data_IF_576415918648
#
_entry.id   IF_576415918648
#
_cell.length_a   1.000
_cell.length_b   1.000
_cell.length_c   1.000
_cell.angle_alpha   90.00
_cell.angle_beta   90.00
_cell.angle_gamma   90.00
#
_symmetry.space_group_name_H-M   'P 1'
#
loop_
_entity.id
_entity.type
_entity.pdbx_description
1 polymer ?
#
# COMPACT_ATOMS: atom_id res chain seq x y z
N UNK A 1 -13.70 15.14 -5.70
CA UNK A 1 -11.69 15.17 -4.93
C UNK A 1 -11.20 15.50 -6.11
N UNK A 2 -9.96 16.70 -5.85
CA UNK A 2 -8.90 16.69 -6.91
C UNK A 2 -8.60 15.51 -7.40
N UNK A 3 -7.78 14.67 -6.67
CA UNK A 3 -7.32 13.17 -6.91
C UNK A 3 -8.63 11.97 -8.34
N UNK A 4 -9.54 11.96 -7.82
CA UNK A 4 -10.66 11.28 -9.04
C UNK A 4 -10.22 12.23 -10.13
N UNK A 5 -10.48 13.40 -9.84
CA UNK A 5 -10.49 15.08 -11.08
C UNK A 5 -9.36 14.07 -12.58
N UNK A 6 -8.48 14.53 -11.52
CA UNK A 6 -6.85 14.27 -12.23
C UNK A 6 -6.91 12.87 -12.98
N UNK A 7 -7.33 11.72 -12.17
CA UNK A 7 -6.99 9.98 -12.59
C UNK A 7 -8.03 10.03 -14.00
N UNK A 8 -9.47 10.90 -13.29
CA UNK A 8 -10.16 10.43 -14.47
C UNK A 8 -9.79 11.32 -16.09
N UNK A 9 -9.13 12.49 -15.68
CA UNK A 9 -8.64 13.30 -16.95
C UNK A 9 -7.87 12.49 -17.54
N UNK A 10 -6.66 12.08 -16.97
CA UNK A 10 -5.38 11.03 -17.21
C UNK A 10 -5.87 9.91 -18.20
N UNK A 11 -6.84 8.89 -17.49
CA UNK A 11 -7.41 7.99 -18.64
C UNK A 11 -8.15 8.02 -19.15
N UNK A 12 -9.43 8.63 -19.09
CA UNK A 12 -10.62 8.76 -20.33
C UNK A 12 -10.24 9.64 -21.11
N UNK A 13 -9.47 10.79 -20.94
CA UNK A 13 -9.39 11.98 -21.99
C UNK A 13 -7.54 11.49 -22.67
N UNK A 14 -6.58 11.89 -21.64
CA UNK A 14 -4.95 11.76 -21.78
C UNK A 14 -4.66 10.53 -22.71
N UNK A 15 -4.80 9.80 -21.77
CA UNK A 15 -4.19 8.16 -22.12
C UNK A 15 -4.68 7.51 -23.46
N UNK A 16 -6.25 7.92 -23.83
CA UNK A 16 -6.75 7.06 -24.86
C UNK A 16 -5.99 8.20 -26.45
N UNK A 17 -5.94 9.68 -26.03
CA UNK A 17 -5.37 10.83 -27.02
C UNK A 17 -4.25 10.51 -27.71
N UNK A 18 -3.43 9.99 -26.48
CA UNK A 18 -1.85 9.51 -26.33
C UNK A 18 -1.65 8.42 -27.74
N UNK A 19 -2.32 7.48 -27.23
CA UNK A 19 -2.87 5.86 -27.91
C UNK A 19 -3.11 6.14 -29.46
N UNK A 20 -4.02 7.44 -29.39
CA UNK A 20 -4.62 7.39 -30.64
C UNK A 20 -3.48 8.35 -31.96
N UNK A 21 -2.39 8.97 -30.57
CA UNK A 21 -1.63 10.03 -31.45
C UNK A 21 -0.73 9.10 -32.62
N UNK A 22 -0.77 9.71 -33.92
CA UNK A 22 0.36 8.45 -34.97
C UNK A 22 1.12 9.79 -34.95
N UNK A 23 1.09 11.01 -34.49
CA UNK A 23 2.34 11.93 -34.88
C UNK A 23 2.99 12.62 -33.83
N UNK A 24 4.44 11.74 -33.57
CA UNK A 24 5.22 11.60 -32.40
C UNK A 24 6.65 12.34 -32.96
N UNK A 25 6.61 13.22 -34.08
CA UNK A 25 7.70 13.97 -35.03
C UNK A 25 8.71 12.99 -35.01
N UNK A 26 9.65 13.78 -34.46
CA UNK A 26 11.38 12.45 -34.48
C UNK A 26 11.45 11.42 -33.56
N UNK A 27 10.30 11.11 -32.71
CA UNK A 27 10.26 9.42 -32.88
C UNK A 27 9.93 8.46 -33.83
N UNK A 28 8.62 9.26 -34.55
CA UNK A 28 8.65 8.33 -35.72
C UNK A 28 9.51 7.76 -36.39
N UNK A 29 10.80 8.70 -37.07
CA UNK A 29 11.98 8.49 -37.94
C UNK A 29 12.86 7.50 -37.44
N UNK A 30 13.08 6.84 -36.19
CA UNK A 30 13.58 6.31 -35.89
C UNK A 30 12.85 4.77 -35.26
N UNK A 31 13.87 3.62 -35.56
CA UNK A 31 13.57 2.34 -34.61
C UNK A 31 13.94 2.38 -33.00
N UNK A 32 14.03 3.43 -32.63
CA UNK A 32 14.50 3.59 -30.94
C UNK A 32 12.96 4.32 -30.56
N UNK A 33 12.69 5.12 -31.51
CA UNK A 33 11.27 5.97 -30.78
C UNK A 33 10.06 5.41 -30.51
N UNK A 34 10.30 4.12 -31.03
CA UNK A 34 9.22 3.21 -31.31
C UNK A 34 9.24 2.70 -29.68
N UNK A 35 10.47 2.27 -29.09
CA UNK A 35 10.76 2.14 -27.57
C UNK A 35 10.16 3.29 -26.90
N UNK A 36 10.75 4.34 -26.80
CA UNK A 36 10.18 5.48 -26.23
C UNK A 36 9.04 5.58 -26.14
N UNK A 37 8.10 5.65 -27.30
CA UNK A 37 6.65 5.47 -27.00
C UNK A 37 6.51 4.93 -25.52
N UNK A 38 6.44 3.63 -26.20
CA UNK A 38 6.23 2.15 -25.16
C UNK A 38 6.53 2.97 -24.10
N UNK A 39 7.67 3.02 -23.28
CA UNK A 39 8.18 3.75 -22.23
C UNK A 39 7.17 4.38 -21.60
N UNK A 40 6.72 5.90 -22.49
CA UNK A 40 6.26 6.89 -22.37
C UNK A 40 4.90 6.38 -21.79
N UNK A 41 3.99 5.58 -22.80
CA UNK A 41 2.76 5.06 -22.51
C UNK A 41 2.71 4.25 -21.22
N UNK A 42 4.00 3.35 -20.94
CA UNK A 42 4.09 2.38 -19.50
C UNK A 42 4.44 3.45 -18.70
N UNK A 43 4.71 4.49 -18.25
CA UNK A 43 5.19 5.61 -17.47
C UNK A 43 3.47 6.44 -16.84
N UNK A 44 2.56 6.72 -17.91
CA UNK A 44 1.90 7.28 -17.55
C UNK A 44 0.71 5.92 -16.89
N UNK A 45 1.03 4.57 -17.74
CA UNK A 45 0.38 3.70 -16.86
C UNK A 45 0.32 3.54 -15.56
N UNK A 46 1.95 3.42 -15.59
CA UNK A 46 1.90 2.90 -13.85
C UNK A 46 1.78 4.61 -12.78
N UNK A 47 1.93 5.58 -13.20
CA UNK A 47 1.03 6.74 -12.47
C UNK A 47 -0.41 6.88 -12.15
N UNK A 48 -1.05 6.08 -13.52
CA UNK A 48 -2.33 5.90 -13.28
C UNK A 48 -2.61 4.48 -11.81
N UNK A 49 -1.91 3.67 -12.12
CA UNK A 49 -2.14 2.87 -11.42
C UNK A 49 -1.69 3.12 -9.66
N UNK A 50 -0.80 4.18 -9.61
CA UNK A 50 -0.40 4.63 -8.30
C UNK A 50 -1.41 5.93 -7.75
N UNK A 51 -1.93 6.21 -8.63
CA UNK A 51 -3.00 7.62 -8.35
C UNK A 51 -4.45 6.72 -7.59
N UNK A 52 -4.67 5.10 -8.61
CA UNK A 52 -5.25 4.23 -7.63
C UNK A 52 -5.15 3.83 -6.29
N UNK A 53 -3.94 2.99 -6.42
CA UNK A 53 -3.62 3.05 -5.05
C UNK A 53 -3.78 3.93 -4.25
N UNK A 54 -3.32 5.45 -4.41
CA UNK A 54 -3.54 6.42 -3.52
C UNK A 54 -4.62 6.60 -3.01
N UNK A 55 -5.80 6.65 -4.01
CA UNK A 55 -7.14 6.56 -3.76
C UNK A 55 -8.02 5.40 -3.04
N UNK A 56 -7.45 4.10 -2.93
CA UNK A 56 -7.55 3.45 -2.20
C UNK A 56 -7.11 3.24 -1.19
N UNK A 57 -5.95 3.71 -0.72
CA UNK A 57 -5.29 4.19 0.56
C UNK A 57 -6.13 5.19 1.13
N UNK A 58 -6.44 6.38 0.66
CA UNK A 58 -7.71 7.17 1.00
C UNK A 58 -8.65 6.67 1.86
N UNK A 59 -9.66 6.15 0.44
CA UNK A 59 -10.59 5.37 1.24
C UNK A 59 -10.26 4.41 2.07
N UNK A 60 -9.02 3.71 2.08
CA UNK A 60 -9.09 2.60 3.39
C UNK A 60 -8.76 3.41 4.68
N UNK A 61 -8.32 4.70 5.04
CA UNK A 61 -8.20 5.13 6.15
C UNK A 61 -9.27 4.97 6.84
N UNK A 62 -8.99 4.69 8.27
CA UNK A 62 -10.16 4.19 9.12
C UNK A 62 -9.62 5.82 10.01
N UNK A 63 -11.00 6.03 10.32
CA UNK A 63 -11.19 7.70 10.94
C UNK A 63 -11.78 6.74 12.57
N UNK A 64 -11.38 7.30 13.29
CA UNK A 64 -11.79 7.63 15.29
C UNK A 64 -13.10 7.40 14.86
N UNK A 65 -14.25 7.43 15.42
CA UNK A 65 -15.62 7.40 15.86
C UNK A 65 -15.62 9.12 16.68
N UNK A 66 -16.38 9.86 15.57
CA UNK A 66 -16.63 10.84 16.23
C UNK A 66 -17.36 11.27 17.45
N UNK A 67 -17.11 11.79 18.48
CA UNK A 67 -17.77 11.88 19.76
C UNK A 67 -18.11 13.55 19.59
N UNK A 68 -20.01 13.32 19.63
CA UNK A 68 -20.73 14.70 19.45
C UNK A 68 -21.26 15.34 20.53
N UNK A 69 -21.54 14.20 21.41
CA UNK A 69 -21.67 14.37 22.90
C UNK A 69 -20.99 15.01 23.73
N UNK A 70 -19.38 15.55 23.28
CA UNK A 70 -18.83 15.79 24.36
C UNK A 70 -17.68 17.52 23.53
N UNK A 71 -18.07 18.33 24.46
CA UNK A 71 -17.63 19.68 24.16
C UNK A 71 -15.86 19.30 24.58
N UNK A 72 -14.97 19.35 23.91
CA UNK A 72 -14.05 18.71 24.05
C UNK A 72 -12.80 20.10 24.16
N UNK A 73 -13.34 20.98 23.66
CA UNK A 73 -13.37 23.15 24.06
C UNK A 73 -12.89 22.90 25.15
N UNK A 74 -14.05 22.40 25.81
CA UNK A 74 -13.31 23.05 27.33
C UNK A 74 -12.69 21.87 28.18
N UNK A 75 -11.47 21.12 27.88
CA UNK A 75 -10.68 20.30 28.13
C UNK A 75 -9.29 20.46 27.76
N UNK A 76 -8.80 22.13 27.78
CA UNK A 76 -7.39 21.97 27.44
C UNK A 76 -7.07 22.42 28.90
N UNK A 77 -7.27 23.47 29.95
CA UNK A 77 -6.46 23.31 30.65
C UNK A 77 -6.57 22.28 31.63
N UNK A 78 -5.50 22.97 33.09
CA UNK A 78 -5.88 21.89 33.79
C UNK A 78 -6.69 21.79 34.85
N UNK A 79 -7.64 23.09 35.31
CA UNK A 79 -8.45 22.99 35.73
C UNK A 79 -9.53 22.43 35.42
N UNK A 80 -9.81 22.72 34.33
CA UNK A 80 -10.95 21.90 33.43
C UNK A 80 -11.13 20.38 33.43
N UNK A 81 -9.61 19.87 32.85
CA UNK A 81 -9.34 18.41 33.24
C UNK A 81 -9.67 18.03 34.62
N UNK A 82 -8.92 18.60 35.20
CA UNK A 82 -9.31 18.42 37.32
C UNK A 82 -10.99 18.18 37.46
N UNK A 83 -11.48 19.08 37.07
CA UNK A 83 -12.79 19.57 37.36
C UNK A 83 -13.98 18.48 36.17
N UNK A 84 -13.42 17.56 35.42
CA UNK A 84 -13.94 17.11 34.90
C UNK A 84 -13.81 15.25 35.16
N UNK A 85 -12.66 15.29 35.56
CA UNK A 85 -11.85 14.27 35.89
C UNK A 85 -12.71 13.94 37.89
N UNK A 86 -13.38 14.78 38.61
CA UNK A 86 -13.97 14.63 39.88
C UNK A 86 -15.24 14.66 39.71
N UNK A 87 -15.92 14.52 38.18
CA UNK A 87 -17.17 14.39 37.88
C UNK A 87 -17.31 12.79 36.90
N UNK A 88 -18.07 11.55 38.12
CA UNK A 88 -18.16 10.41 37.99
C UNK A 88 -19.06 10.04 36.77
N UNK A 89 -19.92 11.38 36.17
CA UNK A 89 -20.86 10.97 34.83
C UNK A 89 -20.36 11.29 33.43
N UNK A 90 -18.65 12.48 33.85
CA UNK A 90 -18.01 12.63 32.33
C UNK A 90 -16.86 11.30 32.39
N UNK A 91 -16.15 11.13 33.64
CA UNK A 91 -15.04 10.03 33.55
C UNK A 91 -15.78 8.86 32.40
N UNK A 92 -17.40 8.53 33.04
CA UNK A 92 -17.64 7.51 32.54
C UNK A 92 -17.93 7.03 30.85
N UNK A 93 -18.40 8.60 30.60
CA UNK A 93 -18.89 8.60 29.11
C UNK A 93 -17.46 9.04 28.67
N UNK A 94 -16.35 9.78 28.97
CA UNK A 94 -14.74 9.44 28.62
C UNK A 94 -14.16 7.89 28.53
N UNK A 95 -14.44 7.19 29.25
CA UNK A 95 -14.06 5.57 29.36
C UNK A 95 -15.19 4.79 28.03
N UNK A 96 -16.11 5.31 27.66
CA UNK A 96 -17.05 4.45 26.76
C UNK A 96 -16.38 4.88 25.36
N UNK A 97 -16.36 6.12 25.32
CA UNK A 97 -15.64 6.86 24.15
C UNK A 97 -13.98 6.19 23.85
N UNK A 98 -12.99 5.96 25.38
CA UNK A 98 -11.81 5.31 24.67
C UNK A 98 -12.01 3.31 24.36
N UNK A 99 -12.80 3.19 25.41
CA UNK A 99 -13.87 1.57 24.67
C UNK A 99 -13.38 1.93 23.09
N UNK A 100 -14.48 2.69 22.68
CA UNK A 100 -15.23 2.53 21.61
C UNK A 100 -13.92 2.73 20.37
N UNK A 101 -13.10 3.99 20.87
CA UNK A 101 -11.47 3.83 19.99
C UNK A 101 -10.64 2.54 19.62
N UNK A 102 -10.69 1.84 20.75
CA UNK A 102 -9.99 1.04 21.57
C UNK A 102 -10.20 -0.15 20.72
N UNK A 103 -11.77 -0.71 20.64
CA UNK A 103 -12.35 -1.37 19.83
C UNK A 103 -11.92 -1.83 18.70
N UNK A 104 -11.94 -0.05 17.87
CA UNK A 104 -11.78 -0.15 16.33
C UNK A 104 -10.38 -0.25 16.19
N UNK A 105 -9.38 0.27 16.93
CA UNK A 105 -8.25 0.02 16.33
C UNK A 105 -7.47 -1.59 16.72
N UNK A 106 -8.00 -2.18 17.49
CA UNK A 106 -8.15 -3.59 17.55
C UNK A 106 -8.93 -4.35 16.63
N UNK A 107 -9.08 -3.79 16.38
CA UNK A 107 -10.18 -4.53 14.84
C UNK A 107 -9.30 -4.74 14.07
N UNK A 108 -8.82 -3.36 13.90
CA UNK A 108 -8.00 -2.65 12.49
C UNK A 108 -6.14 -3.61 12.79
N UNK A 109 -5.79 -3.51 14.41
CA UNK A 109 -4.91 -5.15 14.06
C UNK A 109 -5.34 -6.34 13.66
N UNK A 110 -6.54 -6.85 14.31
CA UNK A 110 -6.67 -7.94 14.03
C UNK A 110 -6.88 -8.31 12.72
N UNK A 111 -7.33 -7.38 11.85
CA UNK A 111 -7.57 -7.54 10.25
C UNK A 111 -5.86 -7.23 9.76
N UNK A 112 -5.23 -7.41 10.26
CA UNK A 112 -3.99 -6.79 9.55
C UNK A 112 -2.98 -7.67 9.87
N UNK A 113 -3.26 -8.71 11.00
CA UNK A 113 -2.31 -9.81 10.94
C UNK A 113 -3.08 -10.96 10.25
N UNK A 114 -4.10 -11.10 10.05
CA UNK A 114 -4.92 -12.26 9.22
C UNK A 114 -4.45 -12.36 7.60
N UNK A 115 -4.23 -14.26 7.64
CA UNK A 115 -3.62 -14.32 6.28
C UNK A 115 -4.70 -13.70 5.17
N UNK A 116 -3.84 -13.23 4.42
CA UNK A 116 -4.56 -12.48 3.39
C UNK A 116 -4.93 -13.49 2.06
N UNK A 117 -6.13 -13.44 1.57
CA UNK A 117 -6.60 -14.40 0.62
C UNK A 117 -6.35 -13.53 -1.09
N UNK A 118 -5.22 -13.95 -1.32
CA UNK A 118 -4.16 -13.16 -2.86
C UNK A 118 -5.09 -14.01 -4.04
N UNK A 119 -5.15 -13.06 -5.00
CA UNK A 119 -5.52 -13.74 -6.29
C UNK A 119 -4.24 -14.78 -6.63
N UNK A 120 -4.16 -15.91 -7.36
CA UNK A 120 -3.49 -16.80 -7.49
C UNK A 120 -1.99 -15.97 -8.52
N UNK A 121 -2.87 -15.24 -9.46
CA UNK A 121 -1.71 -14.52 -10.07
C UNK A 121 -1.29 -13.18 -9.63
N UNK A 122 -0.89 -12.85 -8.47
CA UNK A 122 -0.59 -11.76 -8.04
C UNK A 122 0.75 -11.60 -8.18
N UNK A 123 1.19 -10.37 -8.42
CA UNK A 123 2.61 -10.42 -9.20
C UNK A 123 3.48 -9.71 -7.48
N UNK A 124 4.92 -9.65 -7.62
CA UNK A 124 5.29 -9.01 -6.49
C UNK A 124 5.18 -7.18 -6.49
N UNK A 125 4.98 -6.61 -7.21
CA UNK A 125 4.04 -4.73 -6.84
C UNK A 125 2.99 -5.56 -6.12
N UNK A 126 2.55 -6.00 -6.11
CA UNK A 126 1.54 -5.99 -5.13
C UNK A 126 1.33 -6.30 -3.71
N UNK A 127 2.71 -6.67 -3.65
CA UNK A 127 2.95 -6.53 -1.99
C UNK A 127 3.66 -5.70 -1.86
N UNK A 128 4.03 -4.72 -2.54
CA UNK A 128 4.53 -3.29 -2.09
C UNK A 128 3.64 -2.66 -2.21
N UNK A 129 2.37 -2.33 -2.40
CA UNK A 129 1.20 -1.53 -2.76
C UNK A 129 0.43 -1.97 -1.70
N UNK A 130 0.12 -3.24 -0.95
CA UNK A 130 -0.08 -3.75 0.35
C UNK A 130 0.58 -3.01 1.70
N UNK A 131 2.06 -2.98 1.44
CA UNK A 131 2.58 -2.47 2.51
C UNK A 131 1.97 -1.41 2.48
N UNK A 132 2.44 -0.31 1.53
CA UNK A 132 2.20 1.23 1.31
C UNK A 132 0.78 1.54 2.02
N UNK A 133 -0.41 0.72 1.32
CA UNK A 133 -2.02 1.07 1.96
C UNK A 133 -1.85 1.12 3.32
N UNK A 134 -1.08 -0.10 3.66
CA UNK A 134 -1.00 -0.39 5.31
C UNK A 134 -0.62 0.39 6.60
N UNK A 135 1.05 1.37 5.92
CA UNK A 135 1.59 2.11 6.67
C UNK A 135 1.04 3.10 6.64
N UNK A 136 -0.01 3.68 5.46
CA UNK A 136 -0.71 5.04 4.76
C UNK A 136 -1.79 4.57 6.06
N UNK A 137 -2.34 3.72 6.61
CA UNK A 137 -3.87 3.14 7.26
C UNK A 137 -3.03 3.65 8.86
N UNK A 138 -2.18 3.21 9.01
CA UNK A 138 -1.92 3.09 10.58
C UNK A 138 -1.08 4.16 10.82
N UNK A 139 -0.52 4.70 10.24
CA UNK A 139 -0.10 6.47 10.44
C UNK A 139 -1.44 7.42 10.58
N UNK A 140 -2.12 7.29 9.43
CA UNK A 140 -3.31 7.55 10.03
C UNK A 140 -4.31 7.94 11.07
N UNK A 141 -4.04 6.71 12.21
CA UNK A 141 -4.42 6.00 13.30
C UNK A 141 -3.67 6.78 14.38
N UNK A 142 -2.02 6.94 14.45
CA UNK A 142 -1.14 7.41 15.27
C UNK A 142 -1.34 9.10 14.71
N UNK A 143 -1.68 9.49 13.89
CA UNK A 143 -2.11 11.14 13.79
C UNK A 143 -3.51 11.41 14.63
N UNK A 144 -4.37 10.29 14.45
CA UNK A 144 -5.66 10.80 15.10
C UNK A 144 -5.36 10.30 16.69
N UNK A 145 -4.86 9.73 17.55
CA UNK A 145 -4.44 9.31 18.57
C UNK A 145 -3.68 10.03 19.47
N UNK A 146 -2.35 10.66 18.50
CA UNK A 146 -1.87 11.99 18.92
C UNK A 146 -2.85 13.80 18.26
N UNK A 147 -3.67 13.65 18.41
CA UNK A 147 -4.77 14.28 18.08
C UNK A 147 -4.99 15.28 19.30
N UNK A 148 -5.66 16.41 19.36
CA UNK A 148 -5.76 17.29 20.75
C UNK A 148 -7.49 16.28 21.11
N UNK A 149 -8.16 16.17 20.52
CA UNK A 149 -9.23 15.31 21.26
C UNK A 149 -8.83 13.94 22.10
N UNK A 150 -8.24 12.98 21.26
CA UNK A 150 -7.38 11.92 22.03
C UNK A 150 -6.81 12.22 23.24
N UNK A 151 -6.12 13.03 23.07
CA UNK A 151 -5.28 13.74 24.42
C UNK A 151 -6.00 14.15 25.36
N UNK A 152 -6.91 14.98 25.36
CA UNK A 152 -7.43 15.02 26.27
C UNK A 152 -8.61 14.14 26.96
N UNK A 153 -8.80 13.45 26.06
CA UNK A 153 -9.69 12.23 26.70
C UNK A 153 -8.36 11.63 27.70
N UNK A 154 -8.18 11.52 26.93
CA UNK A 154 -7.08 10.64 27.88
C UNK A 154 -5.95 11.12 29.35
N UNK A 155 -5.80 12.58 29.17
CA UNK A 155 -5.34 13.26 30.22
C UNK A 155 -6.47 13.53 31.37
N UNK A 156 -7.82 13.43 31.30
CA UNK A 156 -9.19 13.57 32.36
C UNK A 156 -8.85 12.28 32.71
N UNK A 157 -8.73 11.06 32.10
CA UNK A 157 -8.30 9.43 32.69
C UNK A 157 -7.34 9.45 33.07
N UNK A 158 -6.21 10.16 33.15
CA UNK A 158 -4.95 9.94 33.53
C UNK A 158 -5.14 10.77 35.32
N UNK A 159 -5.94 11.61 35.40
CA UNK A 159 -6.07 12.53 36.49
C UNK A 159 -7.52 11.56 37.21
N UNK A 160 -8.00 11.14 36.56
CA UNK A 160 -9.45 10.34 37.25
C UNK A 160 -8.92 9.05 37.49
N UNK A 161 -7.48 8.60 37.34
CA UNK A 161 -7.21 6.93 37.59
C UNK A 161 -7.91 6.18 36.88
N UNK A 162 -8.15 6.10 35.63
CA UNK A 162 -8.90 5.03 34.99
C UNK A 162 -7.86 4.06 34.84
N UNK A 163 -8.31 2.79 34.69
CA UNK A 163 -8.28 1.17 34.68
C UNK A 163 -7.68 0.67 33.29
N UNK A 164 -8.29 1.47 32.47
CA UNK A 164 -8.11 1.31 31.04
C UNK A 164 -7.00 1.67 29.98
N UNK A 165 -6.77 3.35 31.07
CA UNK A 165 -5.66 3.04 30.34
C UNK A 165 -4.07 2.37 30.28
N UNK A 166 -4.21 1.69 31.05
CA UNK A 166 -3.07 0.33 31.15
C UNK A 166 -3.09 -0.61 29.60
N UNK A 167 -4.44 -0.65 29.20
CA UNK A 167 -5.31 -1.50 27.64
C UNK A 167 -4.81 -0.48 26.86
N UNK A 168 -4.85 0.64 27.26
CA UNK A 168 -5.16 1.67 25.80
C UNK A 168 -2.98 1.68 25.39
N UNK A 169 -2.57 2.36 26.22
CA UNK A 169 -0.87 1.80 26.32
C UNK A 169 -0.44 0.81 25.40
N UNK A 170 -1.03 -0.36 25.88
CA UNK A 170 -0.74 -1.32 24.99
C UNK A 170 -1.33 -1.82 24.19
N UNK A 171 -2.12 -1.12 23.84
CA UNK A 171 -2.49 -0.48 22.29
C UNK A 171 -1.94 0.40 21.52
N UNK A 172 -1.87 1.45 22.16
CA UNK A 172 -1.03 2.49 21.52
C UNK A 172 0.72 2.03 21.34
N UNK A 173 1.48 1.17 21.93
CA UNK A 173 2.68 0.27 21.43
C UNK A 173 2.43 -0.53 20.46
N UNK A 174 1.49 -1.30 20.53
CA UNK A 174 1.37 -2.32 19.25
C UNK A 174 0.84 -1.83 18.19
N UNK A 175 -0.18 -0.47 17.99
CA UNK A 175 -0.30 0.18 16.74
C UNK A 175 1.46 0.99 16.54
N UNK A 176 2.01 1.31 17.45
CA UNK A 176 3.27 2.03 16.87
C UNK A 176 3.97 1.17 16.37
N UNK A 177 4.41 -0.31 17.24
CA UNK A 177 5.14 -1.16 16.40
C UNK A 177 4.84 -1.45 14.77
N UNK A 178 3.61 -2.05 14.29
CA UNK A 178 2.71 -2.36 13.52
C UNK A 178 2.73 -1.52 12.13
N UNK A 179 2.88 0.11 12.61
CA UNK A 179 2.83 1.10 11.87
C UNK A 179 4.86 1.36 11.57
N UNK A 180 5.45 0.84 12.30
CA UNK A 180 7.16 0.96 11.96
C UNK A 180 7.40 0.23 11.22
N UNK A 181 6.91 -1.09 11.72
CA UNK A 181 7.00 -2.44 10.73
C UNK A 181 6.51 -2.38 9.61
N UNK A 182 5.19 -1.62 8.77
CA UNK A 182 4.80 -1.28 7.94
C UNK A 182 5.42 -0.74 6.92
N UNK A 183 6.54 0.64 7.80
CA UNK A 183 6.93 1.90 7.26
C UNK A 183 8.16 0.54 6.40
N UNK A 184 9.12 0.14 7.40
CA UNK A 184 10.23 -0.85 7.22
C UNK A 184 10.22 -1.81 5.92
N UNK A 185 9.12 -2.60 5.96
CA UNK A 185 8.55 -3.36 4.64
C UNK A 185 8.80 -2.62 3.50
N UNK A 186 7.78 -1.55 3.51
CA UNK A 186 7.47 -0.94 2.43
C UNK A 186 9.30 -0.46 2.23
N UNK A 187 10.17 0.34 2.67
CA UNK A 187 11.49 0.76 2.52
C UNK A 187 12.28 -0.37 1.79
N UNK A 188 12.21 -1.30 2.06
CA UNK A 188 12.94 -2.90 1.67
C UNK A 188 12.33 -3.35 0.33
N UNK A 189 10.85 -3.02 0.35
CA UNK A 189 10.00 -3.37 -1.06
C UNK A 189 10.22 -2.46 -2.21
N UNK A 190 10.73 -1.38 -1.87
CA UNK A 190 11.06 -0.54 -2.98
C UNK A 190 12.02 -0.69 -3.96
N UNK A 191 12.76 -1.46 -2.72
CA UNK A 191 14.26 -2.08 -3.72
C UNK A 191 14.12 -2.84 -4.88
N UNK A 192 12.48 -3.98 -4.48
CA UNK A 192 12.45 -4.55 -5.22
C UNK A 192 11.69 -3.84 -6.45
N UNK A 193 11.09 -3.05 -6.14
CA UNK A 193 10.03 -2.43 -7.36
C UNK A 193 10.90 -2.03 -8.78
N UNK A 194 12.51 -1.26 -8.55
CA UNK A 194 13.24 -1.32 -9.95
C UNK A 194 13.74 -2.63 -9.91
N UNK A 195 14.27 -3.82 -9.57
CA UNK A 195 14.46 -4.85 -9.98
C UNK A 195 13.57 -6.00 -10.55
N UNK A 196 12.58 -5.80 -10.36
CA UNK A 196 10.96 -6.23 -10.86
C UNK A 196 10.80 -5.80 -12.30
N UNK A 197 11.29 -4.86 -12.18
CA UNK A 197 10.67 -3.95 -13.54
C UNK A 197 10.54 -5.35 -14.91
N UNK A 198 11.68 -5.61 -15.06
CA UNK A 198 12.05 -6.81 -16.37
C UNK A 198 10.90 -7.32 -16.54
N UNK A 199 10.30 -7.68 -14.98
CA UNK A 199 9.39 -8.77 -14.82
C UNK A 199 7.89 -8.66 -15.47
N UNK A 200 7.89 -7.08 -15.98
CA UNK A 200 6.56 -6.69 -16.47
C UNK A 200 7.11 -5.87 -17.70
N UNK A 201 7.78 -6.06 -18.19
CA UNK A 201 7.91 -5.63 -19.70
C UNK A 201 8.12 -6.12 -21.10
N UNK A 202 7.63 -7.57 -20.71
CA UNK A 202 7.87 -8.66 -21.60
C UNK A 202 8.83 -8.98 -22.49
N UNK A 203 10.57 -8.59 -21.90
CA UNK A 203 11.32 -8.78 -22.39
C UNK A 203 12.34 -9.76 -21.65
N UNK A 204 12.42 -10.79 -22.06
CA UNK A 204 12.91 -12.60 -21.88
C UNK A 204 14.18 -12.66 -21.54
N UNK A 205 14.83 -11.35 -22.57
CA UNK A 205 16.95 -11.77 -22.23
C UNK A 205 16.96 -10.56 -20.91
N UNK A 206 16.15 -9.43 -20.74
CA UNK A 206 16.54 -8.51 -19.74
C UNK A 206 16.01 -9.42 -18.63
N UNK A 207 14.77 -10.30 -18.56
CA UNK A 207 14.38 -11.08 -17.28
C UNK A 207 15.09 -12.06 -16.68
N UNK A 208 15.68 -12.84 -18.10
CA UNK A 208 16.73 -13.72 -17.41
C UNK A 208 18.08 -13.47 -17.04
N UNK A 209 18.88 -11.88 -17.66
CA UNK A 209 19.92 -11.09 -17.03
C UNK A 209 19.72 -10.61 -15.66
N UNK A 210 18.38 -10.48 -15.50
CA UNK A 210 17.60 -9.77 -13.97
C UNK A 210 17.19 -11.12 -12.93
N UNK A 211 17.03 -12.29 -13.65
CA UNK A 211 16.84 -13.07 -11.68
C UNK A 211 18.25 -12.96 -10.74
N UNK A 212 19.36 -12.54 -11.74
CA UNK A 212 20.26 -13.15 -10.89
C UNK A 212 20.64 -11.56 -9.27
N UNK A 213 19.91 -10.17 -10.17
CA UNK A 213 19.54 -9.19 -9.18
C UNK A 213 18.60 -9.35 -8.28
N UNK A 214 17.51 -9.62 -9.15
CA UNK A 214 15.88 -9.94 -8.33
C UNK A 214 16.30 -10.75 -6.85
N UNK A 215 17.09 -11.96 -7.33
CA UNK A 215 17.70 -12.77 -6.12
C UNK A 215 18.46 -12.07 -4.89
N UNK A 216 19.57 -11.62 -5.42
CA UNK A 216 20.67 -10.87 -4.54
C UNK A 216 19.58 -9.70 -3.80
N UNK A 217 18.56 -9.20 -4.41
CA UNK A 217 17.81 -8.14 -3.91
C UNK A 217 16.98 -8.83 -2.59
N UNK A 218 16.36 -10.17 -3.07
CA UNK A 218 15.38 -10.33 -2.18
C UNK A 218 16.56 -11.34 -0.80
N UNK A 219 17.36 -11.94 -1.54
CA UNK A 219 18.37 -12.03 -0.14
C UNK A 219 18.81 -10.96 0.74
N UNK A 220 19.10 -9.20 0.45
CA UNK A 220 19.32 -9.03 1.28
C UNK A 220 18.40 -8.25 1.97
N UNK A 221 16.79 -8.12 1.22
CA UNK A 221 15.83 -8.03 2.48
C UNK A 221 15.76 -9.24 2.89
N UNK A 222 15.84 -10.45 3.10
CA UNK A 222 16.19 -11.08 3.90
C UNK A 222 17.25 -11.30 5.27
N UNK A 223 18.13 -11.13 5.28
CA UNK A 223 19.20 -10.52 5.32
C UNK A 223 19.06 -9.56 6.67
N UNK A 224 18.89 -8.73 5.75
CA UNK A 224 18.83 -6.69 6.68
C UNK A 224 17.28 -6.26 7.24
N UNK A 225 16.26 -6.58 6.95
CA UNK A 225 14.97 -6.65 7.26
C UNK A 225 14.63 -6.81 8.50
N UNK A 226 14.44 -5.92 9.71
CA UNK A 226 14.08 -6.71 10.74
C UNK A 226 11.98 -7.33 10.39
N UNK A 227 11.70 -7.00 10.16
CA UNK A 227 10.11 -7.42 10.34
C UNK A 227 9.61 -8.38 8.96
N UNK A 228 10.18 -8.03 7.65
CA UNK A 228 10.06 -8.59 6.55
C UNK A 228 10.83 -10.07 6.02
N UNK A 229 11.59 -10.36 7.25
CA UNK A 229 13.08 -11.43 6.91
C UNK A 229 12.39 -12.50 6.98
N UNK A 230 11.49 -13.31 7.13
CA UNK A 230 10.33 -14.38 7.85
C UNK A 230 10.12 -15.31 6.52
N UNK A 231 10.58 -16.47 6.89
CA UNK A 231 10.55 -17.75 5.91
C UNK A 231 9.34 -17.74 4.98
N UNK A 232 8.18 -17.19 5.39
CA UNK A 232 6.84 -17.45 5.06
C UNK A 232 6.68 -16.23 4.39
N UNK A 233 7.07 -14.91 4.49
CA UNK A 233 7.30 -13.64 3.58
C UNK A 233 8.23 -13.98 2.55
N UNK A 234 8.95 -15.04 2.64
CA UNK A 234 10.08 -14.82 1.84
C UNK A 234 9.41 -16.00 0.62
N UNK A 235 8.75 -17.13 1.03
CA UNK A 235 8.04 -17.73 0.17
C UNK A 235 6.60 -17.63 -0.29
N UNK A 236 5.94 -16.44 -0.09
CA UNK A 236 4.63 -15.86 -0.75
C UNK A 236 5.94 -14.99 -2.03
N UNK A 237 6.57 -13.95 -1.73
CA UNK A 237 7.26 -13.03 -1.99
C UNK A 237 8.54 -13.81 -3.67
N UNK A 238 8.93 -14.99 -2.99
CA UNK A 238 9.11 -16.32 -4.34
C UNK A 238 8.19 -16.68 -5.45
N UNK A 239 7.06 -17.07 -4.75
CA UNK A 239 5.52 -17.43 -5.55
C UNK A 239 5.25 -16.16 -6.46
N UNK A 240 4.50 -15.07 -5.57
CA UNK A 240 4.71 -14.24 -6.56
C UNK A 240 5.65 -13.57 -8.07
N UNK A 241 6.52 -13.45 -7.15
CA UNK A 241 7.52 -13.46 -8.83
C UNK A 241 7.82 -14.60 -9.60
N UNK A 242 7.43 -15.79 -9.39
CA UNK A 242 7.57 -16.28 -10.38
C UNK A 242 6.05 -16.92 -11.40
N UNK A 243 4.85 -16.31 -10.36
CA UNK A 243 3.48 -16.00 -10.96
C UNK A 243 3.72 -14.68 -11.90
N UNK A 244 4.37 -13.79 -11.89
CA UNK A 244 4.64 -12.73 -12.41
C UNK A 244 5.96 -13.23 -13.59
N UNK A 245 6.77 -14.16 -13.49
CA UNK A 245 7.50 -14.64 -14.88
C UNK A 245 7.02 -15.29 -15.81
N UNK A 246 5.79 -16.24 -15.16
CA UNK A 246 4.74 -17.05 -15.50
C UNK A 246 3.84 -16.50 -16.99
N UNK A 247 3.35 -15.26 -16.12
CA UNK A 247 2.72 -14.37 -16.80
C UNK A 247 3.13 -13.71 -18.01
N UNK A 248 4.75 -12.99 -17.74
CA UNK A 248 5.64 -12.32 -18.63
C UNK A 248 5.65 -13.23 -20.21
N UNK A 249 5.88 -14.85 -19.57
CA UNK A 249 6.42 -15.38 -21.05
C UNK A 249 5.27 -15.84 -21.53
N UNK A 250 4.02 -15.70 -20.52
CA UNK A 250 2.88 -16.11 -21.26
C UNK A 250 2.63 -14.96 -22.65
N UNK A 251 2.53 -13.73 -22.16
CA UNK A 251 2.19 -12.55 -22.69
C UNK A 251 3.17 -12.36 -23.90
N UNK A 252 4.83 -12.78 -23.62
CA UNK A 252 5.52 -12.64 -24.44
C UNK A 252 5.16 -13.78 -25.95
N UNK A 253 4.88 -14.70 -25.43
CA UNK A 253 3.96 -15.89 -26.37
C UNK A 253 3.09 -15.16 -26.95
N UNK A 254 2.19 -14.66 -26.62
CA UNK A 254 1.02 -14.05 -27.56
C UNK A 254 1.10 -12.73 -28.04
N UNK A 255 2.36 -12.04 -27.67
CA UNK A 255 2.46 -10.31 -28.36
C UNK A 255 2.08 -10.16 -27.56
N UNK A 256 1.79 -9.82 -26.07
CA UNK A 256 1.01 -9.54 -24.99
C UNK A 256 -0.83 -9.80 -25.00
N UNK A 257 -0.47 -10.99 -25.34
CA UNK A 257 -2.21 -11.07 -25.61
C UNK A 257 -2.96 -10.80 -26.96
N UNK A 258 -2.47 -10.60 -27.74
CA UNK A 258 -3.07 -9.95 -28.74
C UNK A 258 -3.30 -11.26 -29.78
N UNK A 259 -2.40 -12.19 -30.42
CA UNK A 259 -2.83 -13.24 -30.74
C UNK A 259 -3.14 -14.79 -29.93
N UNK A 260 -4.05 -15.65 -30.37
CA UNK A 260 -3.65 -16.86 -29.40
C UNK A 260 -2.77 -17.82 -30.01
N UNK A 261 -1.84 -18.65 -29.28
CA UNK A 261 -0.87 -19.58 -29.94
C UNK A 261 -1.53 -20.38 -30.28
N UNK A 262 -2.42 -20.87 -30.85
CA UNK A 262 -3.10 -21.28 -31.91
C UNK A 262 -3.10 -20.48 -33.54
N UNK A 263 -3.27 -19.60 -33.48
CA UNK A 263 -3.46 -19.06 -34.27
C UNK A 263 -2.30 -18.44 -34.92
N UNK A 264 -1.21 -18.70 -34.21
CA UNK A 264 0.13 -18.57 -34.74
C UNK A 264 0.49 -19.72 -35.59
N UNK A 265 1.73 -19.31 -36.25
CA UNK A 265 2.04 -20.17 -37.71
C UNK A 265 3.45 -20.85 -36.74
N UNK A 266 3.23 -21.86 -36.64
CA UNK A 266 4.25 -23.39 -35.32
C UNK A 266 5.96 -22.92 -35.64
N UNK A 267 6.64 -22.69 -36.99
CA UNK A 267 7.46 -22.41 -36.36
C UNK A 267 8.13 -20.84 -35.80
N UNK A 268 7.33 -20.02 -36.28
CA UNK A 268 6.96 -18.64 -35.52
C UNK A 268 6.84 -18.62 -33.44
N UNK A 269 6.05 -19.54 -33.10
CA UNK A 269 6.04 -19.67 -31.76
C UNK A 269 7.11 -20.70 -31.11
N UNK A 270 7.89 -21.46 -32.33
CA UNK A 270 8.83 -22.44 -32.20
C UNK A 270 10.60 -21.68 -31.59
N UNK A 271 10.54 -20.84 -32.51
CA UNK A 271 11.44 -19.55 -32.46
C UNK A 271 11.20 -18.70 -30.71
N UNK A 272 10.36 -18.15 -30.40
CA UNK A 272 9.72 -17.71 -29.11
C UNK A 272 9.91 -18.48 -27.81
N UNK A 273 9.80 -19.76 -27.85
CA UNK A 273 10.38 -21.05 -26.75
C UNK A 273 11.74 -21.28 -26.64
#
# INVERSE_FOLDING_TARGET
GILNGIKNMLSSVFLPAILATNNWGALNQSKQGESEKHIFTETISRYLSFLDGARVSIEGTVMLKKVDNIDFSKLHTFEEVTAAASNSETVRQLEEVLMTWYKQIEQVLIESEQMRKEADDSGPLTELEHWKRMSAKFNYIIEQIKGPTCKAVINVLNVAHSKLLKNWRDLDARITDTANESKDNVRYLYTLEKVCQPLYNYDLVSMAHGIQNLINAIRMIHSVSRYYNTSERMTSLFIKVTNQMVTACKAYITDGGTIHVWDQETPLVLKKI
#
